data_IF_118053657592
#
_entry.id   IF_118053657592
#
_cell.length_a   1.000
_cell.length_b   1.000
_cell.length_c   1.000
_cell.angle_alpha   90.00
_cell.angle_beta   90.00
_cell.angle_gamma   90.00
#
_symmetry.space_group_name_H-M   'P 1'
#
loop_
_entity.id
_entity.type
_entity.pdbx_description
1 polymer ?
#
# COMPACT_ATOMS: atom_id res chain seq x y z
N UNK A 1 58.44 -23.12 -25.90
CA UNK A 1 57.01 -21.87 -26.68
C UNK A 1 56.04 -22.36 -26.22
N UNK A 2 55.31 -22.22 -24.73
CA UNK A 2 54.80 -20.85 -24.50
C UNK A 2 53.12 -21.08 -25.81
N UNK A 3 52.14 -21.07 -24.82
CA UNK A 3 51.95 -20.69 -23.81
C UNK A 3 50.20 -21.05 -23.55
N UNK A 4 50.31 -21.50 -22.06
CA UNK A 4 48.52 -21.28 -21.43
C UNK A 4 48.18 -19.69 -21.15
N UNK A 5 46.75 -19.56 -21.65
CA UNK A 5 46.36 -18.87 -20.18
C UNK A 5 45.03 -19.26 -20.21
N UNK A 6 44.56 -19.84 -19.05
CA UNK A 6 43.58 -19.16 -18.28
C UNK A 6 41.94 -18.84 -18.50
N UNK A 7 41.48 -19.50 -18.16
CA UNK A 7 39.75 -19.45 -18.70
C UNK A 7 39.25 -18.72 -17.13
N UNK A 8 38.89 -17.60 -17.43
CA UNK A 8 38.20 -16.67 -17.21
C UNK A 8 36.84 -16.85 -16.30
N UNK A 9 36.75 -17.04 -15.00
CA UNK A 9 35.48 -16.97 -14.72
C UNK A 9 35.08 -15.81 -14.76
N UNK A 10 33.58 -15.02 -15.18
CA UNK A 10 32.82 -14.62 -14.16
C UNK A 10 31.67 -15.22 -13.67
N UNK A 11 31.60 -15.46 -12.52
CA UNK A 11 30.68 -15.56 -11.63
C UNK A 11 29.45 -14.63 -11.83
N UNK A 12 28.58 -15.56 -12.84
CA UNK A 12 27.35 -15.24 -12.92
C UNK A 12 26.98 -14.68 -11.20
N UNK A 13 27.34 -14.37 -10.83
CA UNK A 13 26.00 -13.80 -9.43
C UNK A 13 24.47 -13.73 -10.23
N UNK A 14 23.89 -14.52 -9.35
CA UNK A 14 22.61 -14.91 -9.37
C UNK A 14 22.12 -13.16 -9.00
N UNK A 15 21.65 -12.53 -9.22
CA UNK A 15 21.39 -11.12 -9.09
C UNK A 15 21.53 -11.28 -7.04
N UNK A 16 21.85 -10.30 -6.57
CA UNK A 16 21.62 -9.75 -5.43
C UNK A 16 20.52 -9.20 -5.35
N UNK A 17 19.79 -9.33 -4.10
CA UNK A 17 18.94 -8.42 -3.15
C UNK A 17 17.72 -8.54 -3.89
N UNK A 18 16.55 -9.49 -2.48
CA UNK A 18 14.89 -9.06 -3.45
C UNK A 18 14.85 -7.57 -3.32
N UNK A 19 15.24 -7.03 -4.89
CA UNK A 19 13.84 -5.75 -4.75
C UNK A 19 13.04 -5.95 -4.40
N UNK A 20 12.98 -5.24 -3.06
CA UNK A 20 11.68 -5.19 -2.62
C UNK A 20 11.70 -3.80 -3.61
N UNK A 21 10.51 -4.08 -4.45
CA UNK A 21 9.24 -3.19 -4.46
C UNK A 21 9.04 -2.49 -4.19
N UNK A 22 9.25 -1.40 -4.01
CA UNK A 22 8.61 -0.41 -2.59
C UNK A 22 7.27 -0.56 -2.58
N UNK A 23 7.11 -1.16 -1.55
CA UNK A 23 5.80 -2.08 -1.09
C UNK A 23 4.51 -1.69 -1.34
N UNK A 24 3.74 -2.06 -2.49
CA UNK A 24 3.22 -1.59 -3.18
C UNK A 24 2.06 -1.25 -2.25
N UNK A 25 2.01 -1.52 -0.54
CA UNK A 25 1.16 -1.42 0.45
C UNK A 25 1.52 0.14 1.19
N UNK A 26 2.61 0.81 1.07
CA UNK A 26 3.29 1.83 1.22
C UNK A 26 2.89 2.81 0.54
N UNK A 27 2.54 3.05 -0.43
CA UNK A 27 1.87 3.92 -1.24
C UNK A 27 -0.07 4.13 -0.98
N UNK A 28 -0.11 5.09 -1.12
CA UNK A 28 -1.50 5.12 -0.47
C UNK A 28 -2.48 4.81 -1.84
N UNK A 29 -3.72 3.58 -1.76
CA UNK A 29 -4.48 3.38 -2.83
C UNK A 29 -5.37 4.61 -3.98
N UNK A 30 -4.76 5.60 -4.47
CA UNK A 30 -5.04 6.70 -5.18
C UNK A 30 -6.65 6.42 -5.82
N UNK A 31 -6.68 5.42 -6.36
CA UNK A 31 -7.82 5.09 -7.50
C UNK A 31 -9.11 4.49 -6.42
N UNK A 32 -8.41 3.44 -5.12
CA UNK A 32 -9.71 3.42 -4.27
C UNK A 32 -10.01 3.97 -3.12
N UNK A 33 -9.16 5.19 -3.03
CA UNK A 33 -9.84 6.40 -1.70
C UNK A 33 -10.48 7.19 -2.88
N UNK A 34 -10.54 7.50 -4.17
CA UNK A 34 -11.50 8.11 -4.93
C UNK A 34 -12.91 7.69 -5.20
N UNK A 35 -12.60 5.98 -5.52
CA UNK A 35 -13.77 5.73 -5.70
C UNK A 35 -14.84 5.38 -4.14
N UNK A 36 -13.86 5.46 -3.19
CA UNK A 36 -14.34 5.35 -1.65
C UNK A 36 -15.50 6.91 -1.51
N UNK A 37 -14.10 7.81 -1.98
CA UNK A 37 -14.90 8.86 -1.61
C UNK A 37 -16.17 9.32 -2.31
N UNK A 38 -16.50 8.98 -3.37
CA UNK A 38 -17.28 9.02 -4.62
C UNK A 38 -18.72 8.20 -3.88
N UNK A 39 -18.24 7.05 -3.39
CA UNK A 39 -19.06 6.77 -2.95
C UNK A 39 -19.84 7.02 -1.51
N UNK A 40 -19.14 7.43 -0.57
CA UNK A 40 -19.70 8.16 0.57
C UNK A 40 -20.38 9.25 0.04
N UNK A 41 -19.95 10.16 -0.81
CA UNK A 41 -20.32 11.41 -1.30
C UNK A 41 -21.90 10.59 -2.06
N UNK A 42 -21.97 9.61 -2.16
CA UNK A 42 -23.59 9.01 -3.14
C UNK A 42 -24.02 8.86 -2.03
N UNK A 43 -23.83 8.24 -0.78
CA UNK A 43 -24.13 8.17 0.90
C UNK A 43 -24.79 9.43 1.56
N UNK A 44 -24.32 10.65 1.12
CA UNK A 44 -24.71 11.74 1.63
C UNK A 44 -22.96 12.38 2.19
N UNK A 45 -22.49 11.80 2.39
CA UNK A 45 -21.20 12.01 3.30
C UNK A 45 -19.85 12.50 2.49
N UNK A 46 -19.76 13.44 2.29
CA UNK A 46 -18.64 14.15 1.55
C UNK A 46 -17.21 13.78 2.52
N UNK A 47 -16.21 13.15 1.75
CA UNK A 47 -14.77 12.32 2.90
C UNK A 47 -14.22 13.47 2.15
N UNK A 48 -12.65 14.09 2.41
CA UNK A 48 -11.70 14.59 2.08
C UNK A 48 -10.60 13.71 1.77
N UNK A 49 -10.24 13.53 0.80
CA UNK A 49 -8.88 12.44 0.30
C UNK A 49 -7.49 12.87 1.16
N UNK A 50 -6.97 14.27 1.32
CA UNK A 50 -6.10 14.58 1.93
C UNK A 50 -6.14 14.35 3.21
N UNK A 51 -7.31 14.87 4.30
CA UNK A 51 -7.52 14.39 5.28
C UNK A 51 -7.17 13.09 5.89
N UNK A 52 -7.64 12.03 4.83
CA UNK A 52 -7.87 10.75 5.31
C UNK A 52 -6.34 10.12 5.00
N UNK A 53 -5.49 11.15 4.11
CA UNK A 53 -3.63 10.46 3.80
C UNK A 53 -3.16 11.39 5.01
N UNK A 54 -3.38 12.23 5.57
CA UNK A 54 -2.39 12.81 6.66
C UNK A 54 -3.25 12.97 8.13
N UNK A 55 -4.52 12.56 8.46
CA UNK A 55 -4.97 13.05 9.39
C UNK A 55 -5.57 10.85 9.46
N UNK A 56 -5.21 10.18 10.54
CA UNK A 56 -5.44 9.10 10.73
C UNK A 56 -6.55 8.87 11.76
N UNK A 57 -7.10 9.80 12.80
CA UNK A 57 -8.29 9.88 13.29
C UNK A 57 -9.85 9.78 12.61
N UNK A 58 -9.32 10.82 11.28
CA UNK A 58 -10.36 11.38 10.41
C UNK A 58 -10.48 9.83 9.57
N UNK A 59 -9.74 9.76 8.97
CA UNK A 59 -9.19 8.11 8.34
C UNK A 59 -9.97 7.10 9.04
N UNK A 60 -9.77 6.74 9.95
CA UNK A 60 -10.32 5.86 11.11
C UNK A 60 -12.14 5.80 11.24
N UNK A 61 -12.23 7.28 11.55
CA UNK A 61 -13.88 7.73 11.70
C UNK A 61 -14.31 7.17 10.32
N UNK A 62 -14.20 7.66 9.45
CA UNK A 62 -14.54 7.67 8.26
C UNK A 62 -14.57 5.64 7.40
N UNK A 63 -13.80 5.29 7.58
CA UNK A 63 -13.90 3.73 7.67
C UNK A 63 -15.00 3.41 8.15
N UNK A 64 -14.66 3.90 10.02
CA UNK A 64 -15.65 3.12 10.62
C UNK A 64 -17.38 3.40 10.39
N UNK A 65 -17.27 4.61 9.73
CA UNK A 65 -18.87 5.21 9.40
C UNK A 65 -18.86 4.07 8.34
N UNK A 66 -18.45 3.73 6.80
CA UNK A 66 -18.39 3.01 5.78
C UNK A 66 -18.99 1.98 6.08
N UNK A 67 -18.18 1.25 7.05
CA UNK A 67 -18.20 -0.18 7.42
C UNK A 67 -19.78 -0.35 8.41
N UNK A 68 -20.10 0.99 8.91
CA UNK A 68 -21.93 0.92 9.12
C UNK A 68 -22.71 1.24 8.42
N UNK A 69 -22.40 1.85 7.05
CA UNK A 69 -23.46 1.85 6.25
C UNK A 69 -24.18 0.44 5.64
N UNK A 70 -25.42 0.73 4.72
CA UNK A 70 -25.66 -0.65 4.17
C UNK A 70 -25.34 -0.77 2.68
N UNK A 71 -24.15 -0.54 3.01
CA UNK A 71 -23.15 -0.56 1.38
C UNK A 71 -22.23 -1.59 1.61
N UNK A 72 -22.40 -2.67 1.04
CA UNK A 72 -21.29 -3.99 0.54
C UNK A 72 -19.91 -3.64 0.47
N UNK A 73 -20.01 -2.71 -0.60
CA UNK A 73 -18.70 -2.58 -1.22
C UNK A 73 -18.28 -1.55 -0.98
N UNK A 74 -18.76 -0.65 -0.16
CA UNK A 74 -18.25 0.70 0.72
C UNK A 74 -17.53 -0.33 1.99
N UNK A 75 -18.25 -1.01 2.39
CA UNK A 75 -17.69 -2.06 3.58
C UNK A 75 -16.21 -2.66 3.05
N UNK A 76 -16.29 -3.49 1.88
CA UNK A 76 -15.14 -4.13 1.17
C UNK A 76 -13.76 -2.87 1.19
N UNK A 77 -13.91 -1.79 0.55
CA UNK A 77 -13.19 -0.44 0.33
C UNK A 77 -12.92 -0.25 1.65
N UNK A 78 -13.79 0.08 2.76
CA UNK A 78 -13.20 0.35 3.83
C UNK A 78 -12.12 -0.45 4.83
N UNK A 79 -12.14 -1.83 4.28
CA UNK A 79 -11.02 -2.89 5.42
C UNK A 79 -10.07 -2.48 4.19
N UNK A 80 -9.80 -2.86 2.96
CA UNK A 80 -8.89 -2.52 1.69
C UNK A 80 -7.97 -1.37 2.26
N UNK A 81 -8.51 -0.76 2.49
CA UNK A 81 -8.05 1.13 3.01
C UNK A 81 -7.93 0.67 4.43
N UNK A 82 -7.87 0.19 5.28
CA UNK A 82 -7.74 -0.35 6.66
C UNK A 82 -6.27 -1.11 6.63
N UNK A 83 -6.49 -1.90 6.02
CA UNK A 83 -5.44 -2.82 6.29
C UNK A 83 -3.96 -1.96 5.44
N UNK A 84 -4.64 -0.65 4.41
CA UNK A 84 -3.17 0.01 3.60
C UNK A 84 -2.55 1.33 4.91
N UNK A 85 -3.79 1.55 5.59
CA UNK A 85 -3.19 2.08 6.90
C UNK A 85 -2.58 1.40 8.34
N UNK A 86 -2.88 0.01 8.46
CA UNK A 86 -2.37 -0.79 9.54
C UNK A 86 -0.78 -1.14 8.83
N UNK A 87 -0.58 -1.63 7.14
CA UNK A 87 0.69 -1.75 6.90
C UNK A 87 2.03 -0.48 6.69
N UNK A 88 1.46 1.06 6.67
CA UNK A 88 2.15 1.53 6.82
C UNK A 88 2.22 2.14 7.95
N UNK A 89 1.12 1.88 8.82
CA UNK A 89 1.77 2.29 10.73
C UNK A 89 2.52 1.13 11.23
N UNK A 90 2.01 -0.03 10.72
CA UNK A 90 3.05 -1.40 10.82
C UNK A 90 4.83 -1.12 9.96
N UNK A 91 4.93 -0.10 9.95
CA UNK A 91 6.54 0.21 10.25
C UNK A 91 7.44 -0.02 10.55
N UNK A 92 7.17 -1.36 11.26
CA UNK A 92 8.22 -2.26 11.53
C UNK A 92 9.22 -2.20 10.76
N UNK A 93 10.07 -1.34 10.99
CA UNK A 93 11.35 -1.76 10.42
C UNK A 93 11.75 -3.28 10.98
N UNK A 94 11.36 -4.44 9.64
CA UNK A 94 11.98 -5.21 9.47
C UNK A 94 13.10 -4.56 9.47
N UNK A 95 14.32 -4.22 10.61
CA UNK A 95 15.64 -4.20 10.49
C UNK A 95 16.30 -5.44 10.64
N UNK A 96 16.86 -6.25 9.64
CA UNK A 96 17.00 -7.69 10.00
C UNK A 96 18.20 -7.38 8.50
#
# INVERSE_FOLDING_TARGET
MSTVPTQHTPATASPPVGRRTPDASQLWPHDLLEAFCLRMSSQGMCVSRALMQHDRRYGLEQLTHAHNMADDALREMAVQLFRHFEARQSGISRSH
#
